data_IF_787713245675
#
_entry.id   IF_787713245675
#
_cell.length_a   1.000
_cell.length_b   1.000
_cell.length_c   1.000
_cell.angle_alpha   90.00
_cell.angle_beta   90.00
_cell.angle_gamma   90.00
#
_symmetry.space_group_name_H-M   'P 1'
#
loop_
_entity.id
_entity.type
_entity.pdbx_description
1 polymer ?
#
# COMPACT_ATOMS: atom_id res chain seq x y z
N UNK A 1 -33.24 8.49 14.18
CA UNK A 1 -31.85 8.76 13.85
C UNK A 1 -30.91 8.16 14.73
N UNK A 2 -30.29 6.54 14.25
CA UNK A 2 -29.48 5.91 15.03
C UNK A 2 -28.05 6.78 14.50
N UNK A 3 -27.49 7.25 15.66
CA UNK A 3 -25.96 7.96 16.08
C UNK A 3 -25.26 6.56 15.33
N UNK A 4 -24.23 6.77 14.63
CA UNK A 4 -23.42 5.60 14.38
C UNK A 4 -22.50 5.59 15.68
N UNK A 5 -22.71 4.43 16.46
CA UNK A 5 -22.39 4.24 17.16
C UNK A 5 -20.70 2.90 16.75
N UNK A 6 -19.58 4.15 16.88
CA UNK A 6 -18.53 3.34 16.35
C UNK A 6 -18.25 2.07 17.23
N UNK A 7 -18.27 1.47 16.76
CA UNK A 7 -17.72 0.31 17.84
C UNK A 7 -16.03 0.44 18.44
N UNK A 8 -15.71 0.84 19.35
CA UNK A 8 -14.33 1.28 19.68
C UNK A 8 -14.04 -0.38 20.64
N UNK A 9 -12.37 -0.64 20.01
CA UNK A 9 -11.79 -1.79 20.68
C UNK A 9 -11.04 -0.87 21.11
N UNK A 10 -10.38 -1.52 22.65
CA UNK A 10 -9.39 -0.77 23.32
C UNK A 10 -8.15 -2.29 23.00
N UNK A 11 -6.80 -2.23 22.49
CA UNK A 11 -5.76 -3.33 22.57
C UNK A 11 -4.72 -3.01 23.21
N UNK A 12 -4.97 -3.53 24.48
CA UNK A 12 -3.51 -3.55 25.32
C UNK A 12 -2.74 -4.35 24.59
N UNK A 13 -1.04 -3.43 24.69
CA UNK A 13 0.26 -4.24 24.45
C UNK A 13 -0.24 -5.81 24.19
N UNK A 14 0.32 -5.87 22.60
CA UNK A 14 0.66 -7.75 22.10
C UNK A 14 -0.59 -8.34 22.12
N UNK A 15 -1.81 -7.43 22.13
CA UNK A 15 -3.44 -7.97 21.58
C UNK A 15 -3.64 -7.56 20.25
N UNK A 16 -4.42 -8.46 19.40
CA UNK A 16 -5.26 -8.02 18.29
C UNK A 16 -6.37 -8.76 18.46
N UNK A 17 -7.34 -8.02 17.36
CA UNK A 17 -9.00 -8.51 16.73
C UNK A 17 -8.47 -9.58 16.12
N UNK A 18 -8.90 -11.21 16.54
CA UNK A 18 -9.07 -12.08 15.97
C UNK A 18 -9.83 -12.45 15.25
N UNK A 19 -9.46 -12.56 13.97
CA UNK A 19 -10.62 -12.16 12.19
C UNK A 19 -10.76 -13.70 12.21
N UNK A 20 -11.97 -14.18 12.16
CA UNK A 20 -12.25 -16.10 11.72
C UNK A 20 -13.08 -15.93 9.74
N UNK A 21 -13.76 -14.68 10.04
CA UNK A 21 -14.36 -14.58 8.83
C UNK A 21 -14.71 -13.18 8.34
N UNK A 22 -14.23 -12.94 7.15
CA UNK A 22 -14.66 -11.25 6.52
C UNK A 22 -15.68 -11.49 6.04
N UNK A 23 -16.53 -12.42 5.01
CA UNK A 23 -17.56 -12.35 4.34
C UNK A 23 -18.51 -11.96 4.74
N UNK A 24 -19.06 -11.38 5.87
CA UNK A 24 -20.67 -11.18 6.51
C UNK A 24 -20.28 -9.82 7.07
N UNK A 25 -19.06 -9.28 7.39
CA UNK A 25 -19.14 -8.27 8.27
C UNK A 25 -19.40 -7.00 7.07
N UNK A 26 -20.01 -6.07 7.14
CA UNK A 26 -20.30 -4.70 6.78
C UNK A 26 -20.04 -3.51 7.47
N UNK A 27 -19.26 -4.08 8.56
CA UNK A 27 -18.85 -2.69 9.50
C UNK A 27 -17.71 -2.16 9.48
N UNK A 28 -17.30 -1.11 10.43
CA UNK A 28 -16.07 -0.68 10.44
C UNK A 28 -15.75 -1.07 12.08
N UNK A 29 -14.69 -1.36 11.97
CA UNK A 29 -14.23 -1.61 13.80
C UNK A 29 -12.94 -0.36 14.30
N UNK A 30 -13.54 0.56 14.92
CA UNK A 30 -12.50 1.26 15.25
C UNK A 30 -11.90 1.03 16.79
N UNK A 31 -10.27 0.94 16.03
CA UNK A 31 -9.51 0.54 17.43
C UNK A 31 -8.24 1.54 17.63
N UNK A 32 -8.52 1.21 19.03
CA UNK A 32 -7.48 2.57 19.79
C UNK A 32 -6.33 1.24 20.27
N UNK A 33 -5.34 1.82 20.64
CA UNK A 33 -4.05 0.48 21.24
C UNK A 33 -3.29 1.15 22.48
N UNK A 34 -3.07 0.40 23.20
CA UNK A 34 -1.89 1.19 24.36
C UNK A 34 -0.62 1.73 23.98
N UNK A 35 -0.11 0.46 23.30
CA UNK A 35 0.79 1.15 22.61
C UNK A 35 0.78 2.40 21.19
N UNK A 36 1.69 3.39 21.36
CA UNK A 36 1.82 4.56 20.60
C UNK A 36 2.46 4.02 19.15
N UNK A 37 1.18 3.95 17.80
CA UNK A 37 2.55 3.02 16.63
C UNK A 37 3.08 4.55 16.23
N UNK A 38 4.25 3.98 15.39
CA UNK A 38 5.49 5.12 15.06
C UNK A 38 5.75 4.31 13.53
N UNK A 39 6.54 5.57 12.59
CA UNK A 39 7.32 5.76 11.23
C UNK A 39 7.39 3.80 11.25
N UNK A 40 8.93 3.57 12.49
CA UNK A 40 9.02 2.31 12.11
C UNK A 40 9.18 1.54 13.34
N UNK A 41 7.48 1.73 14.11
CA UNK A 41 7.03 0.66 15.03
C UNK A 41 5.90 0.51 14.83
N UNK A 42 5.23 -0.40 13.33
CA UNK A 42 4.07 -0.13 13.64
C UNK A 42 3.11 -1.58 14.78
N UNK A 43 1.76 -0.86 14.98
CA UNK A 43 0.89 -1.68 16.17
C UNK A 43 0.00 -3.07 15.53
N UNK A 44 0.20 -4.19 15.26
CA UNK A 44 -0.41 -5.05 14.82
C UNK A 44 -2.07 -5.16 16.08
N UNK A 45 -3.18 -4.58 15.07
CA UNK A 45 -4.65 -4.83 15.81
C UNK A 45 -5.41 -5.68 15.04
N UNK A 46 -5.05 -6.48 13.83
CA UNK A 46 -6.07 -7.58 13.41
C UNK A 46 -5.27 -8.62 12.52
N UNK A 47 -5.39 -9.40 12.79
CA UNK A 47 -5.21 -10.86 12.38
C UNK A 47 -5.56 -11.92 11.77
N UNK A 48 -5.85 -12.99 11.15
CA UNK A 48 -6.67 -14.43 11.04
C UNK A 48 -6.89 -15.08 12.01
N UNK A 49 -7.47 -15.41 12.77
CA UNK A 49 -7.56 -16.22 13.31
C UNK A 49 -6.89 -17.80 13.11
N UNK A 50 -6.09 -19.01 13.94
CA UNK A 50 -5.59 -18.99 13.60
C UNK A 50 -6.03 -20.86 13.50
N UNK A 51 -7.36 -20.88 13.99
CA UNK A 51 -8.24 -22.04 13.93
C UNK A 51 -8.97 -22.10 12.55
N UNK A 52 -8.90 -21.31 11.92
CA UNK A 52 -9.40 -21.67 10.49
C UNK A 52 -8.85 -22.03 9.67
N UNK A 53 -7.97 -23.29 9.58
CA UNK A 53 -7.94 -24.00 8.92
C UNK A 53 -7.01 -23.82 7.80
N UNK A 54 -5.82 -22.68 8.16
CA UNK A 54 -4.95 -22.53 7.10
C UNK A 54 -4.20 -21.38 7.43
N UNK A 55 -3.25 -21.04 7.16
CA UNK A 55 -2.56 -19.82 7.23
C UNK A 55 -2.95 -18.62 6.55
N UNK A 56 -3.85 -17.96 6.20
CA UNK A 56 -5.01 -17.42 5.67
C UNK A 56 -4.48 -16.21 6.64
N UNK A 57 -4.31 -14.86 5.03
CA UNK A 57 -3.53 -13.77 5.37
C UNK A 57 -5.05 -12.50 5.48
N UNK A 58 -4.87 -11.75 6.03
CA UNK A 58 -6.09 -10.59 5.64
C UNK A 58 -5.41 -9.92 4.30
N UNK A 59 -6.46 -9.79 3.50
CA UNK A 59 -6.37 -8.65 2.16
C UNK A 59 -6.65 -7.37 2.53
N UNK A 60 -6.41 -6.55 1.43
CA UNK A 60 -6.83 -5.09 1.19
C UNK A 60 -8.70 -5.09 2.10
N UNK A 61 -9.50 -5.94 1.19
CA UNK A 61 -10.95 -5.88 2.02
C UNK A 61 -11.14 -5.90 2.84
N UNK A 62 -10.08 -6.78 4.00
CA UNK A 62 -10.09 -7.07 5.62
C UNK A 62 -9.41 -5.95 6.22
N UNK A 63 -8.65 -4.78 5.38
CA UNK A 63 -8.16 -3.35 5.97
C UNK A 63 -9.34 -2.57 6.11
N UNK A 64 -10.20 -2.61 5.02
CA UNK A 64 -11.41 -1.37 5.01
C UNK A 64 -12.13 -1.80 6.34
N UNK A 65 -12.07 -2.50 7.09
CA UNK A 65 -13.00 -2.82 8.23
C UNK A 65 -12.34 -2.18 9.29
N UNK A 66 -11.00 -2.10 9.03
CA UNK A 66 -10.34 -1.18 10.51
C UNK A 66 -9.89 0.05 10.16
N UNK A 67 -10.41 0.71 11.23
CA UNK A 67 -10.18 2.29 11.37
C UNK A 67 -9.00 2.72 12.83
N UNK A 68 -8.58 3.67 12.72
CA UNK A 68 -8.38 4.35 13.60
C UNK A 68 -9.02 4.99 14.69
N UNK A 69 -9.66 4.84 16.05
CA UNK A 69 -9.82 6.01 16.80
C UNK A 69 -9.25 7.29 17.30
N UNK A 70 -7.49 7.20 16.81
CA UNK A 70 -6.94 8.16 16.82
C UNK A 70 -6.72 8.83 15.30
N UNK A 71 -6.95 10.20 15.65
CA UNK A 71 -6.23 10.83 14.52
C UNK A 71 -4.70 10.79 14.12
N UNK A 72 -4.36 10.59 12.84
CA UNK A 72 -3.24 10.48 11.99
C UNK A 72 -2.44 8.86 12.59
N UNK A 73 -3.55 8.08 12.55
CA UNK A 73 -2.94 6.90 12.64
C UNK A 73 -3.66 6.18 11.22
N UNK A 74 -3.32 5.41 10.78
CA UNK A 74 -3.56 4.68 9.65
C UNK A 74 -3.72 3.09 9.53
N UNK A 75 -4.29 2.45 9.29
CA UNK A 75 -4.59 1.01 9.01
C UNK A 75 -3.78 0.41 7.73
N UNK A 76 -2.44 -0.13 7.70
CA UNK A 76 -2.10 -0.76 6.95
C UNK A 76 -1.94 -2.50 6.82
N UNK A 77 -1.85 -2.74 5.62
CA UNK A 77 -1.65 -4.36 5.78
C UNK A 77 -0.42 -4.55 5.43
N UNK A 78 0.63 -5.16 6.61
CA UNK A 78 1.82 -6.13 6.58
C UNK A 78 1.91 -7.33 7.15
N UNK A 79 2.06 -8.52 6.24
CA UNK A 79 2.60 -9.41 6.31
C UNK A 79 1.21 -10.32 6.63
N UNK A 80 0.01 -9.87 5.82
CA UNK A 80 -1.40 -10.59 5.93
C UNK A 80 -1.96 -10.06 7.42
N UNK A 81 -1.56 -9.15 8.21
CA UNK A 81 -2.36 -8.53 9.32
C UNK A 81 -2.47 -7.06 9.05
N UNK A 82 -3.02 -6.59 9.71
CA UNK A 82 -3.54 -4.89 9.77
C UNK A 82 -2.70 -4.44 11.06
N UNK A 83 -2.21 -3.72 10.93
CA UNK A 83 -1.24 -2.46 11.73
C UNK A 83 -1.63 -1.66 11.61
N UNK A 84 -1.60 -0.43 12.86
CA UNK A 84 -1.21 1.16 12.60
C UNK A 84 -0.75 1.34 12.14
N UNK A 85 0.02 2.98 11.70
CA UNK A 85 1.15 3.30 10.84
C UNK A 85 0.78 4.57 11.51
N UNK A 86 2.00 5.21 12.16
CA UNK A 86 1.87 6.94 11.96
C UNK A 86 2.10 7.14 10.74
N UNK A 87 2.21 6.74 9.69
CA UNK A 87 2.36 7.06 8.24
C UNK A 87 1.23 6.85 7.19
N UNK A 88 0.80 8.02 6.49
CA UNK A 88 -0.54 7.75 5.81
C UNK A 88 -0.52 7.04 4.55
N UNK A 89 -0.80 5.76 4.30
CA UNK A 89 -0.28 4.75 3.77
C UNK A 89 -0.66 5.52 2.09
N UNK A 90 0.26 5.09 1.11
CA UNK A 90 -0.31 5.20 -0.22
C UNK A 90 -1.11 4.50 -0.80
N UNK A 91 -2.19 4.67 -1.19
CA UNK A 91 -3.72 4.24 -1.47
C UNK A 91 -3.72 4.56 -2.94
N UNK A 92 -4.05 3.85 -3.64
CA UNK A 92 -5.13 4.07 -5.33
C UNK A 92 -5.34 2.94 -5.63
N UNK A 93 -6.46 3.12 -7.08
CA UNK A 93 -6.47 1.79 -8.13
C UNK A 93 -5.12 1.54 -8.65
N UNK A 94 -4.45 0.93 -9.46
CA UNK A 94 -3.59 0.03 -10.54
C UNK A 94 -3.57 1.39 -11.17
N UNK A 95 -4.92 2.01 -12.26
CA UNK A 95 -5.42 3.00 -13.21
C UNK A 95 -4.75 3.94 -12.83
N UNK A 96 -4.57 4.08 -11.73
CA UNK A 96 -4.65 5.59 -10.90
C UNK A 96 -5.63 6.54 -10.40
N UNK A 97 -5.43 7.62 -9.78
CA UNK A 97 -6.51 8.03 -8.73
C UNK A 97 -7.98 8.41 -9.29
N UNK A 98 -7.52 8.67 -11.07
CA UNK A 98 -8.72 9.27 -11.59
C UNK A 98 -9.53 7.93 -12.36
N UNK A 99 -9.12 7.04 -12.12
CA UNK A 99 -9.63 5.80 -12.75
C UNK A 99 -11.37 5.75 -12.58
N UNK A 100 -12.47 6.11 -13.59
CA UNK A 100 -13.82 6.01 -13.21
C UNK A 100 -14.58 4.86 -13.25
N UNK A 101 -13.73 3.74 -13.47
CA UNK A 101 -13.77 2.25 -13.06
C UNK A 101 -13.57 2.01 -11.66
N UNK A 102 -14.85 1.90 -11.19
CA UNK A 102 -14.50 2.01 -9.38
C UNK A 102 -14.58 0.03 -9.24
N UNK A 103 -15.82 -0.40 -10.17
CA UNK A 103 -16.05 -1.51 -10.19
C UNK A 103 -15.05 -3.06 -10.70
N UNK A 104 -13.96 -2.79 -10.99
CA UNK A 104 -13.20 -3.48 -11.12
C UNK A 104 -11.39 -3.43 -10.43
N UNK A 105 -11.28 -2.20 -10.17
CA UNK A 105 -9.84 -1.47 -9.35
C UNK A 105 -10.40 -1.30 -7.86
N UNK A 106 -9.38 -2.49 -7.36
CA UNK A 106 -9.87 -1.75 -5.93
C UNK A 106 -8.34 -1.09 -5.59
N UNK A 107 -8.86 -0.43 -4.44
CA UNK A 107 -7.62 0.08 -4.16
C UNK A 107 -6.40 -0.63 -3.79
N UNK A 108 -4.80 -0.53 -4.02
CA UNK A 108 -4.10 -1.27 -3.43
C UNK A 108 -3.19 -0.71 -2.21
N UNK A 109 -2.61 -0.80 -1.49
CA UNK A 109 -1.22 -0.17 -0.97
C UNK A 109 -0.23 0.23 -1.71
N UNK A 110 0.67 0.85 -1.76
CA UNK A 110 1.90 0.88 -2.60
C UNK A 110 2.94 1.18 -1.75
N UNK A 111 4.49 0.67 -1.72
CA UNK A 111 5.43 0.61 -1.23
C UNK A 111 5.90 2.21 -1.87
N UNK A 112 6.86 3.17 -0.84
CA UNK A 112 7.65 3.76 -0.88
C UNK A 112 8.79 3.37 -1.22
N UNK A 113 9.43 3.91 -2.63
CA UNK A 113 11.06 3.56 -3.16
C UNK A 113 11.55 4.98 -3.42
N UNK A 114 12.64 5.22 -2.90
CA UNK A 114 13.40 6.40 -3.43
C UNK A 114 14.03 6.12 -4.59
N UNK A 115 14.04 5.01 -4.85
CA UNK A 115 15.34 4.60 -6.11
C UNK A 115 14.46 3.47 -7.11
N UNK A 116 14.53 2.94 -8.14
CA UNK A 116 14.30 1.99 -8.78
C UNK A 116 14.64 0.41 -8.61
N UNK A 117 16.04 0.54 -7.86
CA UNK A 117 16.88 -0.41 -7.63
C UNK A 117 16.21 -0.78 -6.23
N UNK A 118 16.20 -0.08 -5.45
CA UNK A 118 15.01 -0.79 -3.84
C UNK A 118 13.99 -1.54 -4.15
N UNK A 119 12.99 -1.63 -5.60
CA UNK A 119 12.36 -2.71 -5.91
C UNK A 119 12.94 -4.22 -6.09
N UNK A 120 13.06 -5.15 -5.35
CA UNK A 120 13.71 -6.60 -5.21
C UNK A 120 12.52 -7.60 -5.20
N UNK A 121 11.33 -7.54 -5.13
CA UNK A 121 10.11 -8.24 -5.49
C UNK A 121 8.96 -7.96 -6.54
N UNK A 122 8.22 -8.38 -6.71
CA UNK A 122 6.94 -8.18 -7.28
C UNK A 122 6.20 -7.53 -6.42
N UNK A 123 4.83 -6.63 -7.11
CA UNK A 123 4.59 -5.84 -6.28
C UNK A 123 4.05 -4.32 -6.98
N UNK A 124 3.44 -3.60 -5.77
CA UNK A 124 2.59 -1.70 -5.92
C UNK A 124 3.75 -0.85 -5.37
N UNK A 125 4.58 0.07 -6.02
CA UNK A 125 5.67 1.07 -5.56
C UNK A 125 5.34 2.13 -6.01
N UNK A 126 5.70 3.07 -5.43
CA UNK A 126 5.30 4.71 -5.62
C UNK A 126 6.63 4.91 -5.30
N UNK A 127 7.27 6.04 -6.43
CA UNK A 127 8.31 7.28 -6.17
C UNK A 127 7.96 8.10 -4.39
N UNK A 128 9.12 8.20 -4.23
CA UNK A 128 9.19 8.99 -3.11
C UNK A 128 10.18 10.54 -3.80
N UNK A 129 10.49 10.13 -4.42
CA UNK A 129 11.61 11.17 -4.72
C UNK A 129 11.79 11.26 -6.26
N UNK A 130 12.53 12.07 -6.97
CA UNK A 130 12.91 12.33 -8.18
C UNK A 130 14.37 11.00 -8.33
N UNK A 131 13.99 10.18 -9.25
CA UNK A 131 15.15 9.21 -10.00
C UNK A 131 15.89 9.82 -10.58
N UNK A 132 17.16 9.82 -10.54
CA UNK A 132 18.22 9.75 -11.68
C UNK A 132 18.88 7.93 -12.11
N UNK A 133 18.65 7.65 -13.63
CA UNK A 133 19.50 6.50 -13.68
C UNK A 133 20.76 7.00 -14.71
N UNK A 134 21.58 6.42 -14.02
CA UNK A 134 23.00 6.23 -14.68
C UNK A 134 23.00 5.33 -15.70
N UNK A 135 22.44 4.13 -15.64
CA UNK A 135 22.59 2.68 -16.38
C UNK A 135 20.75 2.88 -16.56
N UNK A 136 20.40 1.62 -17.51
CA UNK A 136 19.00 0.94 -18.22
C UNK A 136 18.35 0.32 -16.55
N UNK A 137 17.37 0.40 -15.97
CA UNK A 137 17.11 -0.68 -15.17
C UNK A 137 16.08 -1.23 -15.34
N UNK A 138 16.62 -2.47 -15.23
CA UNK A 138 15.96 -3.80 -15.54
C UNK A 138 14.96 -4.02 -14.68
N UNK A 139 13.73 -4.14 -15.51
CA UNK A 139 12.53 -4.43 -14.69
C UNK A 139 12.20 -6.47 -14.94
N UNK A 140 12.93 -7.03 -13.80
CA UNK A 140 12.65 -8.69 -13.41
C UNK A 140 11.50 -9.01 -13.03
N UNK A 141 10.98 -8.51 -12.51
CA UNK A 141 8.84 -8.74 -11.44
C UNK A 141 8.43 -8.33 -11.86
N UNK A 142 7.08 -8.93 -11.46
CA UNK A 142 5.81 -8.16 -12.80
C UNK A 142 5.81 -6.89 -11.07
N UNK A 143 5.84 -5.49 -11.99
CA UNK A 143 5.51 -4.09 -10.67
C UNK A 143 4.28 -3.47 -11.43
N UNK A 144 3.55 -2.67 -10.47
CA UNK A 144 3.35 -1.63 -10.88
C UNK A 144 3.67 -0.46 -10.39
N UNK A 145 4.28 0.89 -11.21
CA UNK A 145 5.11 1.85 -10.57
C UNK A 145 4.08 2.94 -10.75
N UNK A 146 4.05 3.72 -9.40
CA UNK A 146 2.98 5.11 -9.37
C UNK A 146 4.39 5.71 -9.29
N UNK A 147 4.15 6.56 -10.67
CA UNK A 147 5.08 7.52 -10.36
C UNK A 147 5.45 8.90 -9.46
N UNK A 148 3.60 9.09 -8.79
CA UNK A 148 3.56 10.19 -7.50
C UNK A 148 4.32 11.24 -7.98
N UNK A 149 3.87 11.65 -9.60
CA UNK A 149 4.02 13.11 -9.50
C UNK A 149 5.64 13.32 -10.00
N UNK A 150 6.37 12.50 -9.56
CA UNK A 150 7.99 12.60 -9.73
C UNK A 150 8.67 12.38 -11.13
N UNK A 151 9.82 12.57 -11.54
CA UNK A 151 10.50 11.96 -12.39
C UNK A 151 11.61 11.27 -12.33
N UNK A 152 11.48 10.36 -13.73
CA UNK A 152 12.74 9.44 -13.51
C UNK A 152 13.89 10.09 -14.96
N UNK A 153 14.85 10.24 -14.21
CA UNK A 153 15.56 11.05 -15.40
C UNK A 153 17.01 10.11 -15.86
N UNK A 154 16.87 9.83 -17.12
CA UNK A 154 18.22 8.80 -17.28
C UNK A 154 19.04 9.64 -18.19
N UNK A 155 20.66 8.76 -18.26
CA UNK A 155 21.48 9.61 -19.03
C UNK A 155 21.02 9.20 -20.44
N UNK A 156 21.70 10.43 -21.21
CA UNK A 156 21.48 10.53 -22.64
C UNK A 156 21.71 9.81 -23.54
N UNK A 157 22.34 8.37 -23.58
CA UNK A 157 22.70 7.12 -24.50
C UNK A 157 22.26 5.97 -23.97
N UNK A 158 21.46 5.76 -22.98
CA UNK A 158 20.60 4.51 -22.10
C UNK A 158 19.27 4.74 -22.31
N UNK A 159 18.75 3.59 -22.72
CA UNK A 159 17.33 2.79 -22.14
C UNK A 159 16.91 3.60 -20.28
N UNK A 160 16.07 3.96 -20.72
CA UNK A 160 15.21 4.51 -19.17
C UNK A 160 15.38 3.08 -18.11
N UNK A 161 14.47 2.07 -18.95
CA UNK A 161 13.44 1.05 -18.62
C UNK A 161 13.54 0.21 -19.20
N UNK A 162 14.19 -1.05 -18.93
CA UNK A 162 13.93 -2.54 -19.69
C UNK A 162 13.35 -3.49 -19.16
N UNK A 163 11.85 -3.68 -19.83
CA UNK A 163 11.27 -5.05 -19.22
C UNK A 163 11.99 -6.40 -19.39
N UNK A 164 12.10 -7.32 -18.79
CA UNK A 164 12.63 -8.33 -18.44
C UNK A 164 11.42 -9.74 -19.41
N UNK A 165 12.19 -10.50 -20.44
CA UNK A 165 11.03 -11.73 -21.03
C UNK A 165 10.72 -12.31 -19.80
N UNK A 166 8.94 -12.09 -20.10
CA UNK A 166 8.16 -12.71 -19.29
C UNK A 166 7.38 -11.97 -17.91
N UNK A 167 8.16 -10.70 -17.78
CA UNK A 167 7.73 -9.92 -16.54
C UNK A 167 6.65 -8.36 -17.12
N UNK A 168 5.91 -8.25 -16.06
CA UNK A 168 4.97 -7.44 -16.40
C UNK A 168 5.64 -5.47 -15.87
N UNK A 169 5.19 -4.94 -16.43
CA UNK A 169 5.33 -3.29 -15.44
C UNK A 169 4.18 -2.78 -16.43
N UNK A 170 3.87 -1.82 -15.16
CA UNK A 170 2.86 -1.08 -15.43
C UNK A 170 3.45 0.20 -14.68
N UNK A 171 2.92 1.29 -15.41
CA UNK A 171 3.36 2.47 -14.82
C UNK A 171 1.95 3.14 -15.02
N UNK A 172 1.72 4.04 -13.74
CA UNK A 172 0.91 5.17 -13.50
C UNK A 172 1.16 6.53 -13.10
N UNK A 173 0.06 6.86 -12.56
CA UNK A 173 0.54 8.26 -12.25
C UNK A 173 -0.94 8.68 -10.74
N UNK A 174 -0.85 9.20 -9.97
CA UNK A 174 -2.21 9.34 -9.23
C UNK A 174 -2.13 10.67 -8.63
N UNK A 175 -0.90 11.77 -8.85
CA UNK A 175 -0.94 13.02 -9.04
C UNK A 175 -1.66 13.65 -10.38
N UNK A 176 -2.30 15.28 -9.73
CA UNK A 176 -2.20 15.93 -10.98
C UNK A 176 -1.58 16.50 -11.86
N UNK A 177 -0.43 17.01 -11.46
CA UNK A 177 0.80 17.13 -11.82
C UNK A 177 1.67 16.12 -12.28
N UNK A 178 1.31 15.28 -13.49
CA UNK A 178 1.78 13.47 -13.63
C UNK A 178 3.35 13.86 -13.61
N UNK A 179 3.52 12.48 -13.03
CA UNK A 179 5.54 12.60 -13.21
C UNK A 179 5.37 12.57 -14.39
N UNK A 180 6.86 11.95 -15.12
CA UNK A 180 7.46 11.85 -16.27
C UNK A 180 8.73 10.59 -16.37
N UNK A 181 8.94 10.22 -17.48
CA UNK A 181 10.31 9.32 -17.83
C UNK A 181 11.11 10.41 -19.13
N UNK A 182 11.99 10.50 -18.97
CA UNK A 182 13.12 11.07 -19.67
C UNK A 182 14.20 11.37 -19.61
N UNK A 183 15.28 11.68 -20.66
CA UNK A 183 16.41 11.58 -20.98
C UNK A 183 17.19 12.88 -20.14
N UNK A 184 18.14 12.98 -19.98
CA UNK A 184 19.12 13.99 -19.75
C UNK A 184 19.42 15.01 -20.91
N UNK A 185 19.40 16.25 -20.58
CA UNK A 185 19.84 17.31 -22.18
C UNK A 185 21.35 17.58 -21.71
#
# INVERSE_FOLDING_TARGET
MCQDVQNNVYLATGNAIRISKLSTFAGKIGVSTQDTPTESNLVTVAAVAVEAGGGGHLTEEGLDHISSDKENLYPVLVGGEVKLSATEPHRHPVCGATCGDSENHGNQTWIGVSNLTDIKSGGYYYLTDNVKLNDTWICTYDVALCLNGKTITCAAEVDAIQVAKGTKLIITDCQKVVGKITHAQ
#
